data_IF_926449069589
#
_entry.id   IF_926449069589
#
_cell.length_a   1.000
_cell.length_b   1.000
_cell.length_c   1.000
_cell.angle_alpha   90.00
_cell.angle_beta   90.00
_cell.angle_gamma   90.00
#
_symmetry.space_group_name_H-M   'P 1'
#
loop_
_entity.id
_entity.type
_entity.pdbx_description
1 polymer ?
#
# COMPACT_ATOMS: atom_id res chain seq x y z
N UNK A 1 -13.08 -21.44 19.11
CA UNK A 1 -13.46 -21.84 18.01
C UNK A 1 -14.70 -20.24 17.75
N UNK A 2 -14.22 -18.96 17.17
CA UNK A 2 -15.21 -18.81 16.53
C UNK A 2 -15.70 -18.22 15.36
N UNK A 3 -16.70 -18.28 14.98
CA UNK A 3 -16.62 -18.68 13.18
C UNK A 3 -16.80 -17.06 12.58
N UNK A 4 -16.78 -16.14 13.44
CA UNK A 4 -16.68 -14.99 12.76
C UNK A 4 -15.31 -13.92 13.00
N UNK A 5 -14.09 -15.08 13.19
CA UNK A 5 -12.88 -14.49 13.25
C UNK A 5 -12.08 -14.88 11.79
N UNK A 6 -12.16 -14.30 10.71
CA UNK A 6 -11.08 -14.46 9.71
C UNK A 6 -9.71 -14.03 9.77
N UNK A 7 -9.09 -15.15 9.39
CA UNK A 7 -7.62 -15.15 9.96
C UNK A 7 -6.90 -15.76 8.19
N UNK A 8 -6.17 -15.19 8.05
CA UNK A 8 -5.55 -14.81 6.94
C UNK A 8 -3.98 -15.73 6.98
N UNK A 9 -3.33 -16.57 6.99
CA UNK A 9 -1.98 -17.25 6.69
C UNK A 9 -1.31 -16.96 5.48
N UNK A 10 -0.18 -15.86 6.10
CA UNK A 10 0.69 -15.48 4.61
C UNK A 10 2.29 -15.95 4.94
N UNK A 11 2.83 -15.27 3.67
CA UNK A 11 4.44 -15.97 3.91
C UNK A 11 5.05 -14.94 4.82
N UNK A 12 5.84 -15.16 5.74
CA UNK A 12 6.76 -14.47 6.40
C UNK A 12 7.96 -13.65 6.02
N UNK A 13 7.76 -12.14 6.23
CA UNK A 13 8.85 -11.42 5.84
C UNK A 13 10.30 -11.34 7.06
N UNK A 14 10.75 -11.64 6.89
CA UNK A 14 12.22 -12.03 8.83
C UNK A 14 12.44 -10.55 8.61
N UNK A 15 12.16 -9.52 7.63
CA UNK A 15 13.38 -8.57 8.01
C UNK A 15 12.64 -7.08 8.74
N UNK A 16 11.14 -8.04 9.10
CA UNK A 16 9.89 -6.90 9.43
C UNK A 16 9.61 -5.74 8.66
N UNK A 17 8.75 -4.71 9.08
CA UNK A 17 8.31 -3.45 8.24
C UNK A 17 9.83 -2.23 7.40
N UNK A 18 9.56 -2.01 6.42
CA UNK A 18 10.39 -0.58 6.15
C UNK A 18 10.63 0.02 6.93
N UNK A 19 9.85 0.36 7.69
CA UNK A 19 10.30 1.55 9.02
C UNK A 19 11.41 0.50 10.31
N UNK A 20 10.83 -0.85 10.46
CA UNK A 20 11.78 -1.10 11.59
C UNK A 20 13.30 -1.34 10.82
N UNK A 21 13.45 -1.79 9.23
CA UNK A 21 14.22 -2.22 8.68
C UNK A 21 15.22 -0.99 8.71
N UNK A 22 14.78 0.35 8.08
CA UNK A 22 15.40 1.76 8.04
C UNK A 22 15.95 1.96 9.11
N UNK A 23 15.41 1.67 10.72
CA UNK A 23 15.77 1.86 12.31
C UNK A 23 16.86 1.05 12.40
N UNK A 24 16.80 0.04 12.04
CA UNK A 24 17.34 -0.96 12.26
C UNK A 24 19.00 -0.85 11.44
N UNK A 25 18.88 -0.38 10.38
CA UNK A 25 19.96 -0.37 9.04
C UNK A 25 20.52 1.10 8.86
N UNK A 26 19.71 1.78 9.00
CA UNK A 26 20.04 3.13 8.77
C UNK A 26 21.36 4.06 8.46
N UNK A 27 22.36 3.85 9.57
CA UNK A 27 23.66 3.97 9.68
C UNK A 27 24.49 3.09 8.38
N UNK A 28 24.16 1.86 8.32
CA UNK A 28 25.24 1.03 6.62
C UNK A 28 24.43 0.94 5.61
N UNK A 29 23.55 1.45 5.48
CA UNK A 29 22.58 1.53 4.19
C UNK A 29 23.10 2.72 3.43
N UNK A 30 23.81 2.01 2.61
CA UNK A 30 24.32 3.12 1.14
C UNK A 30 22.94 3.56 0.50
N UNK A 31 23.08 4.77 -0.32
CA UNK A 31 22.19 5.53 -1.23
C UNK A 31 21.90 4.24 -2.37
N UNK A 32 22.52 3.43 -2.99
CA UNK A 32 22.50 2.42 -3.42
C UNK A 32 21.39 1.28 -3.19
N UNK A 33 21.27 1.26 -2.12
CA UNK A 33 20.63 0.07 -1.53
C UNK A 33 18.97 1.50 -1.09
N UNK A 34 19.10 2.36 -0.55
CA UNK A 34 17.90 3.22 -0.58
C UNK A 34 17.00 3.19 -1.96
N UNK A 35 18.35 3.49 -2.93
CA UNK A 35 17.73 3.71 -4.33
C UNK A 35 16.97 2.85 -5.18
N UNK A 36 17.63 1.43 -4.39
CA UNK A 36 17.25 -0.05 -5.12
C UNK A 36 15.70 -0.10 -4.04
N UNK A 37 15.66 0.16 -2.96
CA UNK A 37 14.15 0.06 -2.25
C UNK A 37 13.41 0.98 -2.99
N UNK A 38 13.27 1.98 -3.25
CA UNK A 38 12.52 3.03 -3.55
C UNK A 38 11.95 2.54 -5.01
N UNK A 39 13.11 2.01 -5.87
CA UNK A 39 12.42 1.29 -7.24
C UNK A 39 11.52 0.57 -7.35
N UNK A 40 12.15 -0.31 -6.27
CA UNK A 40 10.94 -1.64 -5.51
C UNK A 40 9.45 -0.78 -5.85
N UNK A 41 9.36 -0.21 -4.58
CA UNK A 41 8.21 0.41 -4.35
C UNK A 41 7.53 0.84 -5.04
N UNK A 42 8.28 1.79 -6.07
CA UNK A 42 7.82 2.39 -7.30
C UNK A 42 7.52 1.64 -8.30
N UNK A 43 7.95 0.71 -8.12
CA UNK A 43 7.14 -0.78 -9.37
C UNK A 43 6.71 -1.31 -8.94
N UNK A 44 6.19 -1.54 -7.67
CA UNK A 44 5.04 -2.89 -7.13
C UNK A 44 3.66 -1.39 -6.97
N UNK A 45 3.60 -0.06 -7.19
CA UNK A 45 2.60 0.72 -7.24
C UNK A 45 2.52 0.82 -8.62
N UNK A 46 3.12 0.70 -9.45
CA UNK A 46 2.96 0.79 -11.17
C UNK A 46 2.45 -0.26 -11.46
N UNK A 47 2.80 -1.18 -10.77
CA UNK A 47 2.07 -2.99 -11.21
C UNK A 47 0.70 -2.84 -10.68
N UNK A 48 -0.05 -2.10 -9.23
CA UNK A 48 -1.26 -1.87 -8.40
C UNK A 48 -2.07 -1.12 -9.48
N UNK A 49 -1.67 0.26 -9.94
CA UNK A 49 -2.26 1.19 -10.62
C UNK A 49 -2.64 0.69 -12.09
N UNK A 50 -1.81 -0.10 -12.95
CA UNK A 50 -1.98 -1.01 -13.91
C UNK A 50 -3.57 -2.13 -13.69
N UNK A 51 -3.26 -2.63 -13.03
CA UNK A 51 -4.58 -3.37 -12.52
C UNK A 51 -5.93 -2.68 -11.66
N UNK A 52 -5.76 -1.32 -11.70
CA UNK A 52 -7.27 -0.65 -11.50
C UNK A 52 -7.36 -1.07 -9.60
N UNK A 53 -6.23 -0.92 -9.27
CA UNK A 53 -5.55 -1.67 -7.45
C UNK A 53 -5.51 -0.32 -6.77
N UNK A 54 -6.01 0.54 -5.89
CA UNK A 54 -5.79 1.31 -4.93
C UNK A 54 -4.88 0.73 -3.91
N UNK A 55 -4.39 0.91 -2.92
CA UNK A 55 -3.42 0.37 -1.62
C UNK A 55 -4.84 1.15 -0.62
N UNK A 56 -4.52 2.69 -0.72
CA UNK A 56 -5.45 2.81 0.42
C UNK A 56 -4.84 3.39 1.59
N UNK A 57 -3.62 2.57 1.91
CA UNK A 57 -3.25 2.53 3.63
C UNK A 57 -1.46 2.61 3.24
N UNK A 58 -1.35 2.78 2.22
CA UNK A 58 0.48 2.45 1.95
C UNK A 58 1.40 3.53 2.58
N UNK A 59 2.09 2.90 3.65
CA UNK A 59 2.96 3.39 4.49
C UNK A 59 4.30 2.64 5.06
N UNK A 60 5.22 3.26 5.60
CA UNK A 60 6.18 2.20 6.15
C UNK A 60 6.18 1.19 6.53
N UNK A 61 4.77 1.18 7.48
CA UNK A 61 4.56 0.01 8.30
C UNK A 61 3.96 -1.32 7.78
N UNK A 62 3.47 -0.72 6.51
CA UNK A 62 2.90 -1.83 5.40
C UNK A 62 3.58 -2.21 4.21
N UNK A 63 4.82 -1.59 4.07
CA UNK A 63 5.63 -2.42 3.30
C UNK A 63 6.62 -3.24 3.98
N UNK A 64 6.73 -4.52 3.71
CA UNK A 64 7.76 -5.42 4.70
C UNK A 64 8.92 -5.83 3.82
N UNK A 65 10.27 -6.38 4.51
CA UNK A 65 11.13 -6.30 3.75
C UNK A 65 11.71 -7.93 4.07
N UNK A 66 12.56 -8.58 3.24
CA UNK A 66 12.88 -9.54 3.06
C UNK A 66 13.58 -10.14 2.27
N UNK A 67 14.93 -10.25 2.28
CA UNK A 67 16.25 -11.01 1.95
C UNK A 67 16.10 -9.35 0.69
N UNK A 68 15.98 -8.41 1.36
CA UNK A 68 16.33 -6.85 0.50
C UNK A 68 15.23 -6.87 -0.84
N UNK A 69 14.21 -7.90 -0.81
CA UNK A 69 12.76 -7.44 -1.09
C UNK A 69 11.71 -6.81 -0.62
N UNK A 70 11.51 -5.85 -1.33
CA UNK A 70 10.02 -5.28 -0.32
C UNK A 70 8.84 -6.16 -0.91
N UNK A 71 8.01 -6.22 -0.28
CA UNK A 71 6.44 -6.87 0.03
C UNK A 71 5.64 -5.93 0.13
N UNK A 72 4.55 -5.86 -0.08
CA UNK A 72 3.19 -4.46 -0.06
C UNK A 72 2.73 -5.63 0.92
N UNK A 73 2.00 -4.96 1.89
CA UNK A 73 0.79 -5.60 3.00
C UNK A 73 -0.24 -5.02 3.55
N UNK A 74 -0.92 -5.40 3.86
CA UNK A 74 -2.13 -4.63 4.39
C UNK A 74 -3.29 -4.25 3.49
N UNK A 75 -4.02 -4.68 2.42
CA UNK A 75 -4.45 -4.62 1.55
C UNK A 75 -6.36 -4.11 2.42
N UNK A 76 -6.48 -4.45 3.83
CA UNK A 76 -7.38 -4.26 3.97
C UNK A 76 -8.46 -2.76 4.11
N UNK A 77 -7.82 -1.83 3.49
CA UNK A 77 -8.19 -0.73 2.66
C UNK A 77 -8.21 -0.51 1.18
N UNK A 78 -8.04 -1.44 0.57
CA UNK A 78 -7.56 -1.33 -0.63
C UNK A 78 -9.06 -1.57 -1.82
N UNK A 79 -9.10 -1.02 -2.54
CA UNK A 79 -10.06 -0.94 -3.48
C UNK A 79 -9.61 -0.80 -4.69
N UNK A 80 -10.72 -1.43 -5.97
CA UNK A 80 -10.84 -1.11 -7.12
C UNK A 80 -10.99 0.04 -7.71
N UNK A 81 -10.50 0.73 -8.26
CA UNK A 81 -10.78 2.01 -8.82
C UNK A 81 -12.68 2.37 -9.34
N UNK A 82 -12.53 0.86 -10.16
CA UNK A 82 -13.91 1.46 -10.43
C UNK A 82 -14.98 1.44 -9.07
N UNK A 83 -14.47 0.87 -7.98
CA UNK A 83 -15.57 0.93 -7.07
C UNK A 83 -15.34 2.43 -6.49
N UNK A 84 -14.15 2.50 -6.15
CA UNK A 84 -13.45 3.95 -5.53
C UNK A 84 -14.41 4.89 -6.46
N UNK A 85 -14.50 5.46 -7.89
CA UNK A 85 -15.18 5.85 -8.96
C UNK A 85 -16.80 5.59 -8.25
N UNK A 86 -17.61 4.70 -8.15
CA UNK A 86 -18.58 4.06 -7.53
C UNK A 86 -19.21 5.16 -6.28
N UNK A 87 -18.07 4.97 -5.38
CA UNK A 87 -18.45 5.71 -3.93
C UNK A 87 -18.03 6.62 -4.09
N UNK A 88 -17.23 7.20 -4.41
CA UNK A 88 -17.31 9.17 -4.75
C UNK A 88 -18.49 9.43 -5.66
N UNK A 89 -18.96 8.84 -6.92
CA UNK A 89 -20.37 9.29 -7.37
C UNK A 89 -21.19 9.52 -6.33
N UNK A 90 -21.46 8.07 -5.63
CA UNK A 90 -22.16 8.11 -4.34
C UNK A 90 -22.26 9.34 -3.53
N UNK A 91 -20.76 9.84 -3.33
CA UNK A 91 -21.10 10.93 -2.37
C UNK A 91 -21.20 12.07 -2.88
N UNK A 92 -20.51 12.05 -3.84
CA UNK A 92 -20.81 13.32 -4.66
C UNK A 92 -22.06 13.92 -5.23
N UNK A 93 -23.17 12.68 -5.09
CA UNK A 93 -24.52 13.16 -4.92
C UNK A 93 -25.07 13.75 -4.34
N UNK A 94 -24.35 14.16 -3.22
CA UNK A 94 -24.85 14.91 -2.01
C UNK A 94 -24.09 16.56 -2.21
N UNK A 95 -23.10 16.52 -3.17
CA UNK A 95 -22.60 18.10 -3.23
C UNK A 95 -24.01 18.85 -4.10
N UNK A 96 -24.38 19.81 -4.29
CA UNK A 96 -24.73 20.81 -4.77
C UNK A 96 -23.74 20.96 -6.00
N UNK A 97 -24.84 20.42 -7.05
CA UNK A 97 -23.93 20.80 -8.39
C UNK A 97 -23.80 22.10 -9.26
N UNK A 98 -24.07 23.04 -8.45
CA UNK A 98 -23.68 24.88 -8.58
C UNK A 98 -22.57 25.38 -8.31
N UNK A 99 -21.58 24.68 -8.11
CA UNK A 99 -19.59 24.96 -7.94
C UNK A 99 -18.90 24.40 -8.91
N UNK A 100 -19.40 24.14 -9.96
CA UNK A 100 -18.06 24.03 -11.20
C UNK A 100 -18.79 24.26 -12.64
N UNK A 101 -19.09 25.38 -12.72
CA UNK A 101 -19.00 26.44 -13.94
C UNK A 101 -17.50 27.01 -14.02
N UNK A 102 -16.97 27.10 -15.01
CA UNK A 102 -15.68 27.72 -15.27
C UNK A 102 -14.37 27.17 -15.19
#
# INVERSE_FOLDING_TARGET
YDPRRLMLVLEHASDGSLQQYLKENSRNMNWNAKLNLARQIAGALKFLHKNNILHGSLNSRNILIHGGIIKISDFGRSKRLKNFLSTLRGSIRYTDTRHLEI
#
